data_IF_748646025729
#
_entry.id   IF_748646025729
#
_cell.length_a   1.000
_cell.length_b   1.000
_cell.length_c   1.000
_cell.angle_alpha   90.00
_cell.angle_beta   90.00
_cell.angle_gamma   90.00
#
_symmetry.space_group_name_H-M   'P 1'
#
loop_
_entity.id
_entity.type
_entity.pdbx_description
1 polymer ?
#
# COMPACT_ATOMS: atom_id res chain seq x y z
N UNK A 1 68.23 -62.93 68.75
CA UNK A 1 68.55 -64.06 69.16
C UNK A 1 69.27 -63.72 70.51
N UNK A 2 69.13 -63.55 71.62
CA UNK A 2 69.38 -63.20 72.82
C UNK A 2 70.12 -64.66 73.10
N UNK A 3 71.49 -64.78 72.97
CA UNK A 3 72.16 -66.27 74.00
C UNK A 3 71.85 -65.86 75.61
N UNK A 4 70.92 -66.58 75.65
CA UNK A 4 70.30 -66.81 77.32
C UNK A 4 71.80 -67.30 77.68
N UNK A 5 72.39 -66.79 79.08
CA UNK A 5 73.33 -67.86 79.94
C UNK A 5 72.74 -68.63 79.95
N UNK A 6 73.94 -69.82 80.74
CA UNK A 6 73.61 -71.46 81.01
C UNK A 6 73.22 -70.68 82.93
N UNK A 7 72.08 -70.78 83.08
CA UNK A 7 71.49 -70.79 84.45
C UNK A 7 72.34 -71.73 84.99
N UNK A 8 73.07 -71.55 86.36
CA UNK A 8 73.23 -73.00 87.07
C UNK A 8 73.19 -72.33 88.17
N UNK A 9 72.25 -73.87 88.53
CA UNK A 9 71.36 -74.10 89.94
C UNK A 9 71.97 -74.57 91.48
N UNK A 10 71.57 -74.27 92.32
CA UNK A 10 72.26 -74.35 93.89
C UNK A 10 71.77 -76.17 94.11
N UNK A 11 70.76 -76.24 94.16
CA UNK A 11 69.92 -77.92 94.26
C UNK A 11 69.53 -78.62 92.92
N UNK A 12 68.82 -79.18 92.79
CA UNK A 12 68.22 -79.94 91.72
C UNK A 12 66.72 -79.67 91.78
N UNK A 13 66.38 -79.23 93.01
CA UNK A 13 64.79 -78.56 93.14
C UNK A 13 64.40 -77.33 92.16
N UNK A 14 66.09 -76.44 92.99
CA UNK A 14 65.65 -75.55 92.34
C UNK A 14 65.68 -75.24 90.57
N UNK A 15 66.75 -75.93 89.89
CA UNK A 15 65.86 -76.19 88.49
C UNK A 15 65.04 -76.01 88.07
N UNK A 16 64.46 -77.36 88.43
CA UNK A 16 63.17 -78.13 88.32
C UNK A 16 61.84 -76.61 88.15
N UNK A 17 62.35 -75.79 89.70
CA UNK A 17 61.35 -75.06 89.68
C UNK A 17 61.30 -73.91 88.70
N UNK A 18 63.05 -73.69 88.39
CA UNK A 18 63.40 -72.71 87.18
C UNK A 18 62.45 -72.99 86.25
N UNK A 19 62.82 -74.40 85.74
CA UNK A 19 62.49 -74.88 84.02
C UNK A 19 60.61 -74.52 84.36
N UNK A 20 60.20 -75.54 85.43
CA UNK A 20 58.87 -74.79 85.50
C UNK A 20 58.44 -73.79 85.42
N UNK A 21 58.68 -72.45 85.61
CA UNK A 21 58.22 -71.34 85.59
C UNK A 21 58.11 -70.76 84.58
N UNK A 22 59.89 -71.20 83.76
CA UNK A 22 60.09 -70.63 82.19
C UNK A 22 59.07 -71.49 81.53
N UNK A 23 58.93 -72.71 81.42
CA UNK A 23 57.67 -73.14 80.81
C UNK A 23 56.13 -72.87 80.73
N UNK A 24 56.01 -72.29 81.83
CA UNK A 24 54.57 -71.59 82.44
C UNK A 24 54.52 -70.05 81.60
N UNK A 25 56.23 -69.42 82.28
CA UNK A 25 56.13 -68.17 81.66
C UNK A 25 55.89 -68.33 79.57
N UNK A 26 56.51 -69.39 79.22
CA UNK A 26 56.70 -69.42 78.07
C UNK A 26 55.16 -69.63 77.08
N UNK A 27 54.55 -70.52 77.97
CA UNK A 27 52.95 -70.64 77.80
C UNK A 27 52.15 -70.12 77.47
N UNK A 28 52.37 -68.78 78.75
CA UNK A 28 51.45 -67.59 79.34
C UNK A 28 51.78 -66.89 78.12
N UNK A 29 53.16 -66.53 77.33
CA UNK A 29 53.54 -65.78 76.07
C UNK A 29 52.89 -66.09 74.96
N UNK A 30 52.71 -67.44 74.85
CA UNK A 30 52.03 -68.12 73.68
C UNK A 30 50.49 -68.03 73.90
N UNK A 31 50.14 -67.98 74.73
CA UNK A 31 48.68 -67.82 74.96
C UNK A 31 48.28 -66.01 74.45
N UNK A 32 48.97 -65.20 75.37
CA UNK A 32 48.98 -64.01 74.92
C UNK A 32 48.87 -63.71 73.57
N UNK A 33 50.13 -64.23 72.24
CA UNK A 33 49.81 -64.23 71.41
C UNK A 33 48.94 -64.94 70.36
N UNK A 34 48.29 -66.08 70.75
CA UNK A 34 47.13 -66.37 70.37
C UNK A 34 46.33 -65.56 70.28
N UNK A 35 46.02 -64.89 71.54
CA UNK A 35 44.88 -64.37 71.35
C UNK A 35 45.35 -62.31 70.81
N UNK A 36 46.39 -61.98 70.91
CA UNK A 36 46.02 -60.87 70.11
C UNK A 36 46.26 -61.45 68.60
N UNK A 37 46.84 -62.13 68.24
CA UNK A 37 46.44 -62.68 66.82
C UNK A 37 45.24 -63.06 66.49
N UNK A 38 44.44 -63.51 67.04
CA UNK A 38 43.23 -63.51 66.87
C UNK A 38 42.53 -62.61 67.35
N UNK A 39 42.59 -61.59 67.67
CA UNK A 39 41.93 -59.79 68.21
C UNK A 39 42.80 -59.15 66.67
N UNK A 40 43.59 -59.34 66.23
CA UNK A 40 44.49 -58.98 64.91
C UNK A 40 43.34 -59.45 63.54
N UNK A 41 43.05 -60.96 63.47
CA UNK A 41 42.37 -61.36 62.60
C UNK A 41 41.01 -60.95 62.54
N UNK A 42 40.44 -60.65 63.76
CA UNK A 42 39.18 -60.05 63.63
C UNK A 42 39.22 -59.10 63.19
N UNK A 43 39.80 -58.36 63.56
CA UNK A 43 39.81 -56.20 63.42
C UNK A 43 39.88 -56.52 61.91
N UNK A 44 40.70 -57.14 61.30
CA UNK A 44 41.34 -56.86 60.14
C UNK A 44 39.75 -57.42 59.05
N UNK A 45 39.38 -58.37 59.39
CA UNK A 45 38.18 -58.88 58.84
C UNK A 45 36.96 -58.15 59.25
N UNK A 46 36.93 -57.16 60.48
CA UNK A 46 36.16 -56.18 60.09
C UNK A 46 36.15 -55.11 59.18
N UNK A 47 37.51 -54.86 59.29
CA UNK A 47 38.10 -53.57 58.19
C UNK A 47 37.53 -53.69 56.89
N UNK A 48 37.71 -55.32 56.46
CA UNK A 48 37.61 -55.34 55.07
C UNK A 48 36.40 -55.61 54.83
N UNK A 49 35.28 -56.27 55.49
CA UNK A 49 33.57 -56.27 55.43
C UNK A 49 33.19 -54.52 55.71
N UNK A 50 33.71 -53.69 56.43
CA UNK A 50 32.85 -51.96 56.23
C UNK A 50 34.09 -51.64 54.60
N UNK A 51 34.96 -51.53 54.29
CA UNK A 51 35.78 -51.56 53.22
C UNK A 51 34.76 -51.84 52.39
N UNK A 52 34.33 -53.49 51.75
CA UNK A 52 33.40 -53.73 51.03
C UNK A 52 32.11 -53.48 50.85
N UNK A 53 31.29 -52.61 52.16
CA UNK A 53 30.39 -52.19 52.04
C UNK A 53 30.56 -50.51 51.64
N UNK A 54 31.52 -49.90 51.91
CA UNK A 54 31.75 -49.05 51.11
C UNK A 54 32.10 -48.75 49.92
N UNK A 55 32.78 -49.78 49.08
CA UNK A 55 32.96 -50.17 48.17
C UNK A 55 31.36 -49.98 47.18
N UNK A 56 30.67 -50.99 47.68
CA UNK A 56 29.26 -51.25 47.49
C UNK A 56 28.92 -50.07 47.41
N UNK A 57 28.25 -48.95 48.53
CA UNK A 57 27.55 -47.65 48.27
C UNK A 57 28.00 -47.04 47.31
N UNK A 58 29.86 -46.28 47.42
CA UNK A 58 30.17 -45.82 46.34
C UNK A 58 29.79 -46.38 44.60
N UNK A 59 29.74 -47.43 44.59
CA UNK A 59 28.82 -48.33 42.74
C UNK A 59 28.09 -48.07 43.07
N UNK A 60 26.93 -48.33 44.04
CA UNK A 60 25.87 -48.23 43.88
C UNK A 60 25.12 -46.53 43.44
N UNK A 61 26.04 -45.73 43.90
CA UNK A 61 25.82 -44.11 44.18
C UNK A 61 26.69 -43.41 42.54
N UNK A 62 27.40 -44.61 42.43
CA UNK A 62 27.79 -44.03 41.09
C UNK A 62 27.60 -44.79 40.10
N UNK A 63 26.41 -45.81 39.86
CA UNK A 63 25.54 -46.10 39.23
C UNK A 63 24.64 -45.43 38.75
N UNK A 64 23.62 -45.08 40.30
CA UNK A 64 22.77 -44.05 40.19
C UNK A 64 23.06 -42.92 39.45
N UNK A 65 23.90 -42.06 39.89
CA UNK A 65 24.82 -40.61 38.82
C UNK A 65 24.80 -40.70 37.51
N UNK A 66 25.22 -42.21 36.93
CA UNK A 66 24.93 -42.52 35.36
C UNK A 66 23.89 -42.71 34.71
N UNK A 67 22.87 -43.30 35.78
CA UNK A 67 21.75 -43.39 35.21
C UNK A 67 20.88 -41.93 34.86
N UNK A 68 21.02 -41.36 35.94
CA UNK A 68 20.64 -40.19 36.24
C UNK A 68 21.26 -39.40 35.41
N UNK A 69 22.51 -39.01 34.89
CA UNK A 69 23.44 -38.49 33.74
C UNK A 69 22.59 -38.83 32.37
N UNK A 70 22.48 -40.23 32.08
CA UNK A 70 22.03 -40.74 30.33
C UNK A 70 20.04 -40.07 30.63
N UNK A 71 19.29 -40.15 31.39
CA UNK A 71 18.26 -39.67 31.80
C UNK A 71 18.62 -38.32 30.98
N UNK A 72 19.06 -37.22 31.64
CA UNK A 72 19.23 -35.93 31.10
C UNK A 72 19.55 -35.85 30.11
N UNK A 73 21.11 -36.70 29.41
CA UNK A 73 21.40 -36.57 28.04
C UNK A 73 19.98 -36.53 27.21
N UNK A 74 18.86 -37.88 27.39
CA UNK A 74 17.73 -37.86 26.49
C UNK A 74 16.91 -36.62 26.39
N UNK A 75 16.78 -36.09 27.91
CA UNK A 75 15.57 -35.28 28.15
C UNK A 75 16.13 -33.60 27.58
N UNK A 76 17.39 -33.41 27.68
CA UNK A 76 18.23 -32.70 26.15
C UNK A 76 18.04 -32.95 25.04
N UNK A 77 18.22 -34.17 24.78
CA UNK A 77 17.95 -34.33 23.37
C UNK A 77 16.43 -34.19 22.79
N UNK A 78 15.55 -34.52 23.26
CA UNK A 78 13.94 -34.71 23.30
C UNK A 78 13.86 -33.15 23.23
N UNK A 79 14.33 -31.82 24.46
CA UNK A 79 14.18 -30.85 24.38
C UNK A 79 14.52 -29.96 23.17
N UNK A 80 15.83 -30.15 22.75
CA UNK A 80 16.53 -29.92 21.73
C UNK A 80 15.72 -30.07 20.16
N UNK A 81 15.17 -31.58 20.18
CA UNK A 81 14.31 -31.48 18.87
C UNK A 81 13.25 -30.93 18.92
N UNK A 82 12.44 -31.36 19.40
CA UNK A 82 10.83 -30.10 20.43
C UNK A 82 11.07 -28.47 19.78
N UNK A 83 12.57 -27.89 20.66
CA UNK A 83 12.98 -26.89 20.03
C UNK A 83 12.86 -26.45 18.52
N UNK A 84 13.89 -27.60 17.81
CA UNK A 84 13.76 -27.09 16.50
C UNK A 84 12.97 -27.70 15.58
N UNK A 85 11.95 -28.23 16.19
CA UNK A 85 10.84 -28.56 15.27
C UNK A 85 9.58 -27.29 15.33
N UNK A 86 9.73 -26.52 16.99
CA UNK A 86 8.73 -25.55 17.12
C UNK A 86 9.52 -24.57 16.04
N UNK A 87 10.60 -24.28 16.41
CA UNK A 87 11.48 -23.29 15.28
C UNK A 87 11.12 -22.96 13.90
N UNK A 88 11.29 -24.17 13.30
CA UNK A 88 10.71 -24.46 11.60
C UNK A 88 9.50 -24.06 11.30
N UNK A 89 8.30 -24.60 12.44
CA UNK A 89 6.97 -24.82 12.48
C UNK A 89 6.88 -23.09 12.42
N UNK A 90 7.56 -22.34 13.43
CA UNK A 90 7.18 -21.07 13.61
C UNK A 90 7.87 -19.88 12.65
N UNK A 91 9.02 -20.72 11.94
CA UNK A 91 9.78 -19.95 10.24
C UNK A 91 8.47 -20.06 9.25
N UNK A 92 7.92 -21.16 8.92
CA UNK A 92 7.10 -21.82 8.05
C UNK A 92 5.99 -21.10 8.22
N UNK A 93 5.22 -20.80 9.52
CA UNK A 93 3.52 -19.76 9.75
C UNK A 93 4.28 -18.14 9.70
N UNK A 94 5.48 -18.36 9.79
CA UNK A 94 5.87 -16.37 9.71
C UNK A 94 6.21 -15.69 7.82
N UNK A 95 6.44 -17.52 6.69
CA UNK A 95 6.83 -17.11 5.86
C UNK A 95 4.96 -17.37 5.10
N UNK A 96 4.23 -17.99 5.93
CA UNK A 96 2.28 -18.21 5.62
C UNK A 96 1.81 -16.41 5.76
N UNK A 97 2.03 -16.02 6.87
CA UNK A 97 1.78 -15.00 7.27
C UNK A 97 2.38 -13.53 6.25
N UNK A 98 3.80 -13.44 6.47
CA UNK A 98 4.11 -12.86 5.18
C UNK A 98 3.73 -12.84 3.80
N UNK A 99 3.59 -14.03 2.87
CA UNK A 99 2.98 -13.88 2.13
C UNK A 99 1.62 -13.78 1.86
N UNK A 100 0.60 -13.73 2.99
CA UNK A 100 -0.88 -13.51 2.63
C UNK A 100 -0.79 -11.66 3.01
N UNK A 101 -0.07 -11.24 3.76
CA UNK A 101 0.58 -9.61 3.91
C UNK A 101 0.92 -9.42 2.68
N UNK A 102 1.52 -9.48 1.90
CA UNK A 102 2.05 -8.86 0.83
C UNK A 102 0.63 -9.08 -0.39
N UNK A 103 0.12 -10.30 -0.52
CA UNK A 103 -1.22 -10.44 -1.32
C UNK A 103 -2.04 -9.34 -0.96
N UNK A 104 -2.24 -9.13 0.50
CA UNK A 104 -3.71 -8.57 1.15
C UNK A 104 -2.94 -6.66 0.70
N UNK A 105 -1.58 -6.40 0.70
CA UNK A 105 -1.15 -4.83 0.10
C UNK A 105 -1.90 -4.85 -1.19
N UNK A 106 -0.96 -6.09 -1.99
CA UNK A 106 -0.64 -5.73 -3.41
C UNK A 106 -2.59 -5.86 -3.72
N UNK A 107 -3.72 -6.74 -3.81
CA UNK A 107 -4.52 -6.22 -3.59
C UNK A 107 -5.40 -4.83 -3.19
N UNK A 108 -4.93 -4.54 -2.54
CA UNK A 108 -5.48 -3.20 -2.05
C UNK A 108 -4.75 -1.56 -2.71
N UNK A 109 -3.34 -2.09 -3.27
CA UNK A 109 -2.89 -1.07 -4.21
C UNK A 109 -4.00 -1.22 -5.48
N UNK A 110 -4.17 -2.74 -5.88
CA UNK A 110 -5.02 -2.66 -7.03
C UNK A 110 -6.41 -2.19 -6.79
N UNK A 111 -7.38 -2.25 -6.05
CA UNK A 111 -8.43 -1.68 -5.61
C UNK A 111 -8.81 -0.01 -5.50
N UNK A 112 -7.35 0.62 -5.21
CA UNK A 112 -7.10 2.22 -5.38
C UNK A 112 -6.52 2.41 -6.12
N UNK A 113 -6.22 2.20 -7.42
CA UNK A 113 -5.82 2.48 -8.48
C UNK A 113 -7.15 2.13 -9.60
N UNK A 114 -7.71 0.85 -9.34
CA UNK A 114 -8.96 0.92 -9.99
C UNK A 114 -10.20 1.54 -9.85
N UNK A 115 -10.39 2.07 -8.60
CA UNK A 115 -10.68 3.37 -8.17
C UNK A 115 -10.99 4.58 -8.54
N UNK A 116 -9.48 4.88 -8.53
CA UNK A 116 -9.21 6.66 -9.78
C UNK A 116 -9.59 6.19 -10.65
N UNK A 117 -9.08 5.14 -11.42
CA UNK A 117 -9.29 4.75 -13.14
C UNK A 117 -11.08 4.79 -13.63
N UNK A 118 -11.70 4.27 -12.60
CA UNK A 118 -13.02 4.54 -12.21
C UNK A 118 -13.77 5.96 -12.03
N UNK A 119 -12.84 6.81 -11.26
CA UNK A 119 -13.20 8.01 -11.00
C UNK A 119 -13.08 8.55 -12.11
N UNK A 120 -11.64 8.46 -13.11
CA UNK A 120 -11.15 8.90 -14.40
C UNK A 120 -12.28 9.00 -15.08
N UNK A 121 -12.73 7.76 -15.34
CA UNK A 121 -13.86 7.26 -16.79
C UNK A 121 -15.05 8.45 -16.19
N UNK A 122 -15.47 7.84 -15.09
CA UNK A 122 -16.71 9.12 -14.83
C UNK A 122 -16.35 10.11 -15.33
N UNK A 123 -15.87 11.27 -14.68
CA UNK A 123 -15.15 12.62 -15.37
C UNK A 123 -15.46 12.85 -16.51
N UNK A 124 -14.98 12.04 -17.47
CA UNK A 124 -14.89 11.74 -18.70
C UNK A 124 -16.40 11.64 -19.25
N UNK A 125 -16.93 10.67 -18.82
CA UNK A 125 -18.29 10.17 -19.25
C UNK A 125 -19.23 11.42 -18.57
N UNK A 126 -19.10 12.30 -17.87
CA UNK A 126 -19.90 13.32 -17.44
C UNK A 126 -19.80 14.48 -18.35
N UNK A 127 -17.97 14.50 -18.75
CA UNK A 127 -17.97 15.77 -19.43
C UNK A 127 -18.54 15.62 -21.23
N UNK A 128 -18.83 14.31 -21.24
CA UNK A 128 -19.68 14.09 -22.95
C UNK A 128 -21.02 14.11 -22.53
N UNK A 129 -21.45 13.83 -22.03
CA UNK A 129 -22.57 13.81 -21.62
C UNK A 129 -22.96 15.58 -21.59
N UNK A 130 -22.12 16.44 -20.67
CA UNK A 130 -22.06 18.00 -20.98
C UNK A 130 -21.80 18.03 -22.34
N UNK A 131 -20.89 17.52 -23.38
CA UNK A 131 -21.01 18.35 -24.29
C UNK A 131 -22.09 17.62 -25.63
N UNK A 132 -22.45 16.29 -25.21
CA UNK A 132 -23.86 16.10 -25.92
C UNK A 132 -25.16 16.58 -25.78
N UNK A 133 -25.31 17.00 -24.68
CA UNK A 133 -26.38 17.92 -23.92
C UNK A 133 -26.29 19.54 -25.08
N UNK A 134 -25.14 19.68 -24.67
CA UNK A 134 -24.65 21.11 -25.42
C UNK A 134 -24.96 21.03 -27.11
N UNK A 135 -24.86 20.13 -27.88
CA UNK A 135 -24.44 20.05 -29.11
C UNK A 135 -26.36 19.89 -28.80
N UNK A 136 -27.13 18.79 -28.33
CA UNK A 136 -28.47 18.62 -28.61
C UNK A 136 -29.20 20.37 -28.59
N UNK A 137 -28.56 20.66 -27.60
CA UNK A 137 -29.44 22.28 -27.48
C UNK A 137 -29.33 22.94 -28.46
N UNK A 138 -27.48 23.24 -29.08
CA UNK A 138 -27.62 24.30 -30.08
C UNK A 138 -28.35 23.39 -31.82
N UNK A 139 -28.58 21.92 -31.61
CA UNK A 139 -29.97 21.74 -32.81
C UNK A 139 -30.89 22.12 -32.31
N UNK A 140 -31.58 22.12 -31.55
CA UNK A 140 -33.02 22.27 -30.88
C UNK A 140 -33.04 23.96 -31.47
N UNK A 141 -32.21 24.75 -30.94
CA UNK A 141 -32.47 26.02 -31.11
C UNK A 141 -32.13 26.41 -32.57
N UNK A 142 -31.35 25.81 -33.34
CA UNK A 142 -31.21 25.57 -34.73
C UNK A 142 -32.49 25.32 -35.31
N UNK A 143 -33.42 24.07 -35.34
CA UNK A 143 -34.31 23.61 -35.53
C UNK A 143 -35.54 24.59 -35.00
N UNK A 144 -35.69 25.55 -34.19
CA UNK A 144 -36.66 26.50 -33.82
C UNK A 144 -36.38 27.82 -34.31
N UNK A 145 -35.09 28.24 -34.99
CA UNK A 145 -35.20 29.03 -35.67
C UNK A 145 -35.35 28.49 -37.00
N UNK A 146 -35.19 27.65 -37.56
CA UNK A 146 -35.38 27.07 -39.04
C UNK A 146 -36.78 26.70 -39.09
N UNK A 147 -37.56 26.77 -37.97
CA UNK A 147 -39.25 26.57 -37.74
C UNK A 147 -39.86 27.92 -37.49
N UNK A 148 -39.02 29.00 -37.30
CA UNK A 148 -39.68 30.41 -37.37
C UNK A 148 -39.78 30.92 -38.55
N UNK A 149 -38.27 30.71 -39.43
CA UNK A 149 -37.80 31.07 -40.77
C UNK A 149 -39.35 30.49 -41.73
N UNK A 150 -39.63 29.50 -41.67
CA UNK A 150 -40.58 28.52 -42.11
C UNK A 150 -41.79 29.72 -41.93
N UNK A 151 -42.56 29.51 -40.87
CA UNK A 151 -43.41 30.19 -40.16
C UNK A 151 -44.13 31.68 -40.91
N UNK A 152 -42.71 32.60 -41.42
CA UNK A 152 -42.39 33.63 -41.56
C UNK A 152 -42.78 33.97 -43.17
N UNK A 153 -42.02 32.54 -43.61
CA UNK A 153 -42.31 32.37 -45.24
C UNK A 153 -43.54 32.01 -45.51
N UNK A 154 -43.89 31.02 -45.25
CA UNK A 154 -45.57 31.03 -44.90
C UNK A 154 -46.59 31.65 -44.96
N UNK A 155 -46.38 32.46 -43.78
CA UNK A 155 -47.03 33.97 -44.15
C UNK A 155 -47.08 35.06 -45.42
N UNK A 156 -45.61 35.05 -45.30
CA UNK A 156 -45.07 35.74 -46.63
C UNK A 156 -45.85 35.33 -47.75
N UNK A 157 -46.02 33.80 -48.38
CA UNK A 157 -46.45 33.20 -49.64
C UNK A 157 -48.54 33.28 -49.07
N UNK A 158 -48.72 33.46 -48.17
CA UNK A 158 -50.21 33.89 -47.99
C UNK A 158 -50.74 35.36 -48.64
N UNK A 159 -49.66 36.01 -47.78
CA UNK A 159 -50.03 37.31 -48.34
C UNK A 159 -49.52 37.73 -49.81
N UNK A 160 -48.82 37.15 -50.42
CA UNK A 160 -48.93 37.17 -51.82
C UNK A 160 -49.50 36.58 -53.05
N UNK A 161 -50.22 35.69 -52.06
CA UNK A 161 -51.97 34.86 -53.01
C UNK A 161 -52.75 35.81 -52.64
N UNK A 162 -52.86 36.25 -51.52
CA UNK A 162 -53.97 37.21 -51.15
C UNK A 162 -53.89 38.92 -52.35
N UNK A 163 -52.89 39.20 -52.61
CA UNK A 163 -52.45 40.30 -53.57
C UNK A 163 -52.52 39.74 -54.82
N UNK A 164 -52.28 38.44 -55.08
CA UNK A 164 -52.86 37.80 -56.21
C UNK A 164 -54.16 37.74 -56.73
N UNK A 165 -54.64 37.57 -55.52
CA UNK A 165 -56.11 36.71 -55.49
C UNK A 165 -56.56 38.91 -56.49
N UNK A 166 -56.30 39.44 -55.07
CA UNK A 166 -57.10 41.03 -55.54
C UNK A 166 -56.43 41.91 -56.67
N UNK A 167 -55.45 41.45 -57.04
CA UNK A 167 -55.16 41.76 -58.84
C UNK A 167 -56.02 41.30 -59.53
N UNK A 168 -56.15 40.46 -59.50
CA UNK A 168 -56.85 39.39 -60.24
C UNK A 168 -58.19 40.29 -60.58
N UNK A 169 -59.11 40.09 -59.41
CA UNK A 169 -60.22 40.87 -58.99
C UNK A 169 -60.25 42.34 -59.13
N UNK A 170 -59.97 43.11 -58.90
CA UNK A 170 -59.08 44.39 -59.88
C UNK A 170 -59.07 44.31 -61.80
N UNK A 171 -58.29 43.26 -62.05
CA UNK A 171 -58.23 42.92 -63.50
C UNK A 171 -59.64 42.64 -64.16
N UNK A 172 -60.52 41.67 -63.11
CA UNK A 172 -61.86 41.48 -63.83
C UNK A 172 -62.50 42.58 -64.13
N UNK A 173 -62.92 43.32 -62.38
CA UNK A 173 -63.18 45.19 -62.67
C UNK A 173 -62.85 46.00 -63.53
N UNK A 174 -62.01 46.21 -63.75
CA UNK A 174 -61.15 46.45 -64.99
C UNK A 174 -61.69 46.36 -67.03
N UNK A 175 -61.75 44.83 -66.72
CA UNK A 175 -62.38 44.33 -68.02
C UNK A 175 -63.97 44.61 -68.18
N UNK A 176 -64.43 44.41 -67.31
CA UNK A 176 -65.90 44.86 -66.94
C UNK A 176 -66.27 46.55 -67.45
N UNK A 177 -65.52 47.58 -66.68
CA UNK A 177 -65.40 48.82 -66.59
C UNK A 177 -65.18 49.12 -67.97
N UNK A 178 -64.17 48.80 -68.83
CA UNK A 178 -63.77 48.81 -70.47
C UNK A 178 -64.90 47.65 -71.36
N UNK A 179 -65.62 47.36 -70.78
CA UNK A 179 -66.97 46.44 -71.54
C UNK A 179 -67.67 47.20 -71.52
N UNK A 180 -67.90 48.23 -70.71
CA UNK A 180 -69.06 48.84 -69.89
C UNK A 180 -68.57 50.15 -70.93
N UNK A 181 -67.36 50.39 -71.33
CA UNK A 181 -67.06 52.26 -71.41
C UNK A 181 -67.34 51.66 -73.71
N UNK A 182 -66.63 50.43 -73.59
CA UNK A 182 -66.82 50.12 -75.15
C UNK A 182 -68.41 50.08 -75.41
N UNK A 183 -69.28 49.87 -74.63
CA UNK A 183 -70.35 50.11 -74.97
C UNK A 183 -71.11 52.00 -75.29
N UNK A 184 -70.40 52.57 -73.99
CA UNK A 184 -71.10 53.61 -74.31
C UNK A 184 -70.09 54.29 -75.52
N UNK A 185 -69.21 54.24 -75.98
CA UNK A 185 -68.50 54.57 -76.89
C UNK A 185 -69.22 54.00 -78.04
N UNK A 186 -69.84 52.69 -78.00
CA UNK A 186 -70.39 52.16 -78.92
C UNK A 186 -72.17 52.60 -79.23
N UNK A 187 -72.47 53.77 -77.73
CA UNK A 187 -73.54 54.33 -77.89
C UNK A 187 -73.64 55.93 -78.61
N UNK A 188 -72.24 56.49 -77.64
CA UNK A 188 -71.77 57.63 -78.22
C UNK A 188 -71.49 57.80 -79.80
N UNK A 189 -70.79 56.88 -80.42
CA UNK A 189 -70.82 56.59 -81.90
C UNK A 189 -71.96 56.72 -82.99
N UNK A 190 -73.35 56.81 -81.94
CA UNK A 190 -73.85 56.88 -82.83
C UNK A 190 -74.07 58.55 -82.66
N UNK A 191 -73.83 59.25 -82.56
CA UNK A 191 -73.88 61.06 -82.46
C UNK A 191 -72.54 61.92 -82.30
N UNK A 192 -72.17 61.52 -83.75
CA UNK A 192 -71.54 62.24 -84.56
C UNK A 192 -69.75 63.37 -83.76
N UNK A 193 -69.06 64.32 -84.38
CA UNK A 193 -67.48 64.03 -84.38
C UNK A 193 -66.77 65.12 -83.88
N UNK A 194 -65.31 65.07 -83.91
CA UNK A 194 -64.28 65.57 -84.59
C UNK A 194 -63.61 67.04 -83.06
N UNK A 195 -62.74 67.09 -82.40
CA UNK A 195 -61.96 67.89 -82.46
C UNK A 195 -60.48 68.02 -81.97
N UNK A 196 -59.20 68.06 -82.40
CA UNK A 196 -57.59 68.53 -81.87
C UNK A 196 -57.83 70.02 -80.74
N UNK A 197 -56.79 69.65 -80.23
CA UNK A 197 -56.41 71.23 -79.15
C UNK A 197 -55.57 71.25 -77.76
N UNK A 198 -54.40 71.10 -78.29
CA UNK A 198 -53.31 71.62 -76.97
C UNK A 198 -53.53 72.27 -75.81
N UNK A 199 -52.51 71.93 -75.32
CA UNK A 199 -51.78 72.92 -74.44
C UNK A 199 -51.84 72.50 -73.00
N UNK A 200 -50.27 72.57 -72.40
CA UNK A 200 -49.20 73.11 -71.59
C UNK A 200 -49.61 73.00 -70.01
N UNK A 201 -48.44 72.46 -69.53
CA UNK A 201 -48.30 72.93 -68.02
C UNK A 201 -48.71 72.40 -66.73
N UNK A 202 -47.82 72.03 -65.67
CA UNK A 202 -46.92 73.03 -65.39
C UNK A 202 -46.19 71.95 -64.58
N UNK A 203 -44.86 71.94 -64.43
CA UNK A 203 -43.79 71.68 -63.24
C UNK A 203 -43.95 71.52 -61.91
N UNK A 204 -43.49 70.59 -61.31
CA UNK A 204 -42.58 71.39 -60.09
C UNK A 204 -41.36 69.91 -60.03
N UNK A 205 -40.47 70.22 -59.63
CA UNK A 205 -39.05 69.98 -59.56
C UNK A 205 -38.42 70.63 -58.20
N UNK A 206 -37.82 69.80 -57.44
CA UNK A 206 -36.97 70.16 -56.19
C UNK A 206 -37.32 70.86 -55.01
N UNK A 207 -37.49 69.67 -54.34
CA UNK A 207 -36.87 70.69 -52.72
C UNK A 207 -35.51 69.22 -52.29
N UNK A 208 -34.31 70.03 -53.31
CA UNK A 208 -32.92 69.47 -52.64
C UNK A 208 -32.51 71.01 -52.61
N UNK A 209 -32.21 71.56 -50.96
CA UNK A 209 -31.65 72.58 -51.29
C UNK A 209 -31.13 72.81 -49.50
N UNK A 210 -30.32 72.40 -49.19
CA UNK A 210 -28.90 73.18 -48.35
C UNK A 210 -27.65 72.98 -49.11
N UNK A 211 -27.14 73.74 -49.79
CA UNK A 211 -26.02 73.52 -50.46
C UNK A 211 -24.89 73.88 -48.38
N UNK A 212 -24.22 72.77 -48.47
CA UNK A 212 -22.84 72.50 -48.46
C UNK A 212 -21.63 73.84 -48.17
N UNK A 213 -21.59 74.38 -46.99
CA UNK A 213 -20.52 74.63 -47.17
C UNK A 213 -19.57 74.07 -46.22
N UNK A 214 -18.36 73.49 -47.47
CA UNK A 214 -17.81 72.40 -47.21
C UNK A 214 -16.62 72.42 -45.94
N UNK A 215 -16.85 73.37 -45.19
CA UNK A 215 -16.22 73.50 -44.10
C UNK A 215 -17.07 72.94 -42.79
N UNK A 216 -18.13 73.09 -43.19
CA UNK A 216 -19.48 72.36 -41.71
C UNK A 216 -19.15 71.42 -42.27
N UNK A 217 -19.65 70.59 -43.48
CA UNK A 217 -19.93 69.44 -43.61
C UNK A 217 -18.16 68.71 -43.06
N UNK A 218 -16.80 68.85 -43.15
CA UNK A 218 -15.99 68.73 -43.01
C UNK A 218 -15.73 68.72 -41.39
N UNK A 219 -16.85 69.50 -40.51
CA UNK A 219 -16.57 70.01 -39.03
C UNK A 219 -17.13 68.90 -38.55
N UNK A 220 -18.64 68.59 -38.97
CA UNK A 220 -19.59 67.15 -39.14
C UNK A 220 -18.94 66.13 -38.98
N UNK A 221 -18.29 65.76 -40.03
CA UNK A 221 -17.77 64.53 -40.17
C UNK A 221 -17.09 64.52 -39.37
N UNK A 222 -15.92 65.47 -38.84
CA UNK A 222 -15.13 65.36 -37.78
C UNK A 222 -15.82 65.14 -36.09
N UNK A 223 -16.55 65.81 -36.05
CA UNK A 223 -17.37 65.70 -34.57
C UNK A 223 -17.94 64.10 -34.61
N UNK A 224 -18.50 63.47 -35.61
CA UNK A 224 -18.99 62.40 -35.58
C UNK A 224 -17.90 61.24 -35.48
N UNK A 225 -16.47 61.55 -36.09
CA UNK A 225 -15.35 60.81 -36.03
C UNK A 225 -15.06 60.82 -34.20
N UNK A 226 -15.04 62.24 -33.92
CA UNK A 226 -14.33 62.56 -32.44
C UNK A 226 -15.60 61.52 -31.51
N UNK A 227 -16.72 61.78 -31.84
CA UNK A 227 -18.12 60.64 -31.31
C UNK A 227 -17.78 59.75 -31.26
N UNK A 228 -17.51 59.01 -32.16
CA UNK A 228 -16.83 57.60 -32.68
C UNK A 228 -15.79 57.31 -31.96
N UNK A 229 -14.41 58.03 -31.74
CA UNK A 229 -13.57 57.98 -30.74
C UNK A 229 -14.04 57.39 -29.02
N UNK A 230 -14.92 58.69 -29.04
CA UNK A 230 -15.41 58.38 -27.51
C UNK A 230 -15.97 56.88 -27.26
N UNK A 231 -16.92 57.05 -27.90
CA UNK A 231 -17.69 55.78 -28.20
C UNK A 231 -16.61 54.11 -27.98
N UNK A 232 -15.59 54.42 -28.62
CA UNK A 232 -14.77 53.27 -28.98
C UNK A 232 -13.92 53.51 -27.83
N UNK A 233 -13.61 54.47 -27.14
CA UNK A 233 -12.96 54.36 -25.75
C UNK A 233 -13.69 54.04 -24.20
N UNK A 234 -14.83 54.22 -24.60
CA UNK A 234 -15.72 53.68 -23.45
C UNK A 234 -16.02 52.25 -24.10
N UNK A 235 -16.15 51.63 -24.68
CA UNK A 235 -16.24 50.28 -25.35
C UNK A 235 -14.48 49.99 -25.18
N UNK A 236 -13.70 50.31 -25.04
CA UNK A 236 -12.46 49.81 -24.67
C UNK A 236 -12.31 49.74 -22.87
N UNK A 237 -12.62 50.63 -22.44
CA UNK A 237 -12.84 50.61 -21.12
C UNK A 237 -13.91 49.61 -20.19
N UNK A 238 -14.84 49.31 -20.97
CA UNK A 238 -15.66 48.20 -20.35
C UNK A 238 -15.19 47.27 -21.09
N UNK A 239 -14.59 46.41 -22.42
CA UNK A 239 -14.26 45.07 -22.49
C UNK A 239 -12.50 44.71 -22.07
N UNK A 240 -11.89 46.14 -21.63
CA UNK A 240 -10.42 45.91 -20.81
C UNK A 240 -10.74 44.89 -19.77
N UNK A 241 -11.22 44.97 -18.53
CA UNK A 241 -11.47 44.22 -17.77
C UNK A 241 -12.22 42.70 -17.90
N UNK A 242 -12.56 42.06 -19.32
CA UNK A 242 -12.99 41.03 -19.46
C UNK A 242 -11.67 40.15 -20.19
N UNK A 243 -10.99 40.92 -20.68
CA UNK A 243 -10.21 40.63 -21.49
C UNK A 243 -9.28 40.45 -20.23
N UNK A 244 -8.62 40.77 -19.30
CA UNK A 244 -8.07 40.57 -18.09
C UNK A 244 -8.43 39.70 -17.49
N UNK A 245 -9.63 39.55 -17.04
CA UNK A 245 -10.46 38.17 -15.98
C UNK A 245 -9.95 37.07 -16.91
N UNK A 246 -10.38 37.01 -18.00
CA UNK A 246 -10.22 35.30 -18.90
C UNK A 246 -8.87 35.24 -18.80
N UNK A 247 -7.61 36.02 -18.57
CA UNK A 247 -6.28 35.46 -18.81
C UNK A 247 -5.72 35.46 -17.39
N UNK A 248 -6.30 35.89 -15.95
CA UNK A 248 -6.16 35.19 -15.17
C UNK A 248 -6.38 34.02 -14.32
N UNK A 249 -7.17 33.36 -15.24
CA UNK A 249 -7.99 31.84 -15.28
C UNK A 249 -6.58 30.97 -16.05
N UNK A 250 -5.91 31.76 -16.89
CA UNK A 250 -5.03 31.00 -17.94
C UNK A 250 -3.72 30.61 -17.16
N UNK A 251 -3.48 31.34 -16.05
CA UNK A 251 -1.93 30.99 -15.53
C UNK A 251 -1.70 29.62 -14.22
N UNK A 252 -2.85 29.19 -14.06
CA UNK A 252 -3.16 27.94 -13.17
C UNK A 252 -2.93 26.55 -13.99
N UNK A 253 -2.62 26.33 -15.54
CA UNK A 253 -2.73 25.51 -16.13
C UNK A 253 -1.51 25.08 -16.84
N UNK A 254 -0.35 25.75 -16.61
CA UNK A 254 1.24 25.87 -18.03
C UNK A 254 1.81 25.34 -16.90
N UNK A 255 1.72 24.18 -16.12
CA UNK A 255 2.31 23.15 -15.47
C UNK A 255 1.89 21.88 -15.53
N UNK A 256 1.52 21.49 -16.34
CA UNK A 256 1.67 20.14 -16.43
C UNK A 256 1.03 19.60 -18.11
N UNK A 257 2.29 19.78 -18.55
CA UNK A 257 2.54 19.11 -20.32
C UNK A 257 3.46 19.28 -20.73
N UNK A 258 4.60 17.83 -20.71
CA UNK A 258 5.66 17.12 -20.86
C UNK A 258 5.76 15.44 -20.59
N UNK A 259 4.65 15.04 -21.37
CA UNK A 259 5.36 14.66 -22.50
C UNK A 259 4.31 13.42 -23.07
N UNK A 260 3.38 14.11 -24.49
CA UNK A 260 2.93 12.62 -25.37
C UNK A 260 3.65 12.57 -26.61
N UNK A 261 4.03 11.52 -26.86
CA UNK A 261 4.37 10.92 -27.66
C UNK A 261 3.02 9.23 -28.50
N UNK A 262 2.58 9.92 -29.37
CA UNK A 262 1.48 8.86 -30.15
C UNK A 262 2.21 7.39 -30.55
N UNK A 263 1.03 6.32 -30.36
CA UNK A 263 1.35 5.39 -31.60
C UNK A 263 0.29 4.60 -31.40
N UNK A 264 -0.73 4.21 -31.92
CA UNK A 264 -2.11 3.21 -32.50
C UNK A 264 -1.72 2.07 -32.79
N UNK A 265 -2.93 1.09 -32.58
CA UNK A 265 -2.23 -0.15 -31.95
C UNK A 265 -2.69 -1.05 -33.52
N UNK A 266 -2.20 -2.74 -33.62
CA UNK A 266 -2.26 -3.39 -34.44
C UNK A 266 -1.95 -5.01 -33.54
N UNK A 267 -2.70 -6.30 -33.99
CA UNK A 267 -2.54 -7.32 -34.04
C UNK A 267 -1.53 -8.09 -33.69
N UNK A 268 -1.54 -9.70 -33.10
CA UNK A 268 -1.48 -10.94 -33.22
C UNK A 268 -0.04 -11.32 -33.84
N UNK A 269 0.37 -12.34 -32.32
CA UNK A 269 0.88 -14.06 -32.88
C UNK A 269 2.40 -14.05 -32.52
N UNK A 270 2.52 -15.02 -31.69
CA UNK A 270 3.35 -16.46 -32.09
C UNK A 270 5.44 -16.46 -31.96
N UNK A 271 5.29 -16.98 -30.83
CA UNK A 271 6.86 -17.93 -31.11
C UNK A 271 8.18 -17.41 -31.26
N UNK A 272 8.93 -18.02 -30.49
CA UNK A 272 10.06 -18.62 -31.43
C UNK A 272 11.60 -17.98 -30.30
N UNK A 273 11.91 -18.92 -29.11
CA UNK A 273 13.18 -19.39 -28.62
C UNK A 273 14.95 -18.41 -29.77
N UNK A 274 15.66 -18.38 -28.84
CA UNK A 274 16.61 -18.41 -29.41
C UNK A 274 18.10 -18.14 -28.90
N UNK A 275 19.07 -18.36 -27.61
CA UNK A 275 20.22 -17.69 -27.36
C UNK A 275 21.03 -17.04 -28.14
N UNK A 276 22.30 -16.78 -27.68
CA UNK A 276 23.86 -16.42 -28.06
C UNK A 276 23.73 -14.28 -27.62
N UNK A 277 24.98 -13.95 -27.39
CA UNK A 277 25.92 -13.69 -27.00
C UNK A 277 26.98 -12.45 -27.37
N UNK A 278 27.60 -12.41 -26.33
CA UNK A 278 28.94 -11.70 -26.69
C UNK A 278 28.94 -10.14 -26.65
N UNK A 279 29.94 -9.25 -26.58
CA UNK A 279 30.74 -8.06 -26.51
C UNK A 279 30.37 -6.67 -25.73
N UNK A 280 31.05 -5.96 -25.13
CA UNK A 280 32.46 -6.37 -24.46
C UNK A 280 32.85 -4.88 -25.26
N UNK A 281 32.95 -3.85 -23.70
CA UNK A 281 34.76 -2.87 -23.81
C UNK A 281 34.49 -2.31 -22.79
N UNK A 282 35.77 -2.85 -22.08
CA UNK A 282 36.99 -2.21 -21.67
C UNK A 282 37.03 -0.61 -21.07
N UNK A 283 37.51 -0.13 -20.26
CA UNK A 283 39.16 -0.35 -19.48
C UNK A 283 38.45 0.63 -18.01
N UNK A 284 39.24 0.19 -17.04
CA UNK A 284 41.17 -0.25 -16.90
C UNK A 284 41.69 -0.51 -15.30
N UNK A 285 42.86 -1.27 -15.70
CA UNK A 285 42.82 -1.94 -14.31
C UNK A 285 44.38 -1.11 -13.56
N UNK A 286 45.29 -1.15 -12.57
CA UNK A 286 46.22 -1.61 -12.50
C UNK A 286 46.30 -3.23 -11.85
N UNK A 287 47.48 -3.76 -12.05
CA UNK A 287 47.92 -5.13 -11.62
C UNK A 287 48.98 -4.87 -10.47
N UNK A 288 49.53 -5.94 -9.61
CA UNK A 288 50.42 -6.39 -9.08
C UNK A 288 50.13 -7.86 -8.31
N UNK A 289 51.10 -8.71 -8.66
CA UNK A 289 51.45 -10.33 -8.59
C UNK A 289 51.49 -10.45 -6.59
N UNK A 290 51.09 -11.24 -6.27
CA UNK A 290 52.36 -12.20 -5.96
C UNK A 290 51.02 -13.47 -5.61
N UNK A 291 52.13 -14.82 -5.49
CA UNK A 291 51.39 -16.40 -5.58
C UNK A 291 51.39 -16.94 -3.95
N UNK A 292 50.59 -17.58 -3.67
CA UNK A 292 50.65 -19.15 -2.60
C UNK A 292 50.80 -18.82 -1.46
N UNK A 293 49.52 -19.55 -0.69
CA UNK A 293 49.44 -20.08 0.48
C UNK A 293 47.70 -20.47 0.77
N UNK A 294 47.54 -22.11 0.84
CA UNK A 294 46.98 -23.19 1.35
C UNK A 294 47.13 -22.75 2.63
N UNK A 295 45.94 -22.30 3.62
CA UNK A 295 45.48 -22.78 4.59
C UNK A 295 44.25 -22.06 5.89
N UNK A 296 43.46 -22.88 5.83
CA UNK A 296 42.31 -22.58 6.89
C UNK A 296 40.96 -22.11 7.18
N UNK A 297 39.88 -22.49 7.15
CA UNK A 297 38.81 -21.75 7.43
C UNK A 297 38.26 -20.76 7.95
N UNK A 298 37.36 -19.93 8.21
CA UNK A 298 37.50 -18.87 9.09
C UNK A 298 36.61 -19.09 10.59
N UNK A 299 37.63 -18.62 11.25
CA UNK A 299 36.97 -18.57 13.23
C UNK A 299 35.70 -18.26 13.38
N UNK A 300 34.73 -19.04 13.83
CA UNK A 300 33.19 -18.44 14.39
C UNK A 300 33.74 -16.79 15.20
N UNK A 301 32.94 -15.87 14.62
CA UNK A 301 32.65 -14.84 15.54
C UNK A 301 32.31 -14.66 16.53
N UNK A 302 32.17 -15.55 17.42
CA UNK A 302 32.03 -15.20 19.01
C UNK A 302 31.25 -14.18 19.46
N UNK A 303 29.84 -13.31 19.49
CA UNK A 303 29.36 -12.34 19.34
C UNK A 303 30.40 -11.87 20.74
N UNK A 304 30.53 -10.38 20.57
CA UNK A 304 30.83 -9.59 21.42
C UNK A 304 30.19 -10.11 23.10
N UNK A 305 30.84 -10.18 24.27
CA UNK A 305 30.10 -10.46 25.68
C UNK A 305 28.98 -9.76 26.39
N UNK A 306 29.30 -8.35 25.54
CA UNK A 306 28.03 -7.39 25.57
C UNK A 306 26.69 -7.29 25.04
N UNK A 307 26.66 -8.13 24.09
CA UNK A 307 25.71 -8.49 23.24
C UNK A 307 25.24 -9.96 23.60
N UNK A 308 25.54 -10.63 23.99
CA UNK A 308 25.65 -11.82 25.10
C UNK A 308 24.59 -11.65 25.79
N UNK A 309 25.25 -10.10 27.02
CA UNK A 309 24.79 -10.34 27.85
C UNK A 309 23.19 -9.45 27.94
N UNK A 310 23.58 -8.66 27.23
CA UNK A 310 22.48 -8.03 26.96
C UNK A 310 20.61 -8.82 26.33
N UNK A 311 21.24 -9.89 25.38
CA UNK A 311 20.32 -10.98 25.28
C UNK A 311 19.76 -11.86 26.40
N UNK A 312 20.68 -12.10 27.35
CA UNK A 312 20.68 -12.78 28.76
C UNK A 312 19.55 -12.18 29.76
N UNK A 313 19.84 -11.10 30.14
CA UNK A 313 18.98 -9.74 30.54
C UNK A 313 17.86 -9.58 29.86
N UNK A 314 17.48 -9.54 28.53
CA UNK A 314 16.48 -9.71 28.27
C UNK A 314 15.59 -10.87 28.72
N UNK A 315 16.14 -11.57 27.98
CA UNK A 315 15.44 -13.17 28.18
C UNK A 315 14.88 -13.07 29.69
N UNK A 316 15.75 -12.99 30.88
CA UNK A 316 15.49 -12.87 32.49
C UNK A 316 14.65 -11.76 32.78
N UNK A 317 14.28 -10.58 32.38
CA UNK A 317 13.09 -9.63 32.34
C UNK A 317 12.07 -10.56 31.90
N UNK A 318 12.22 -10.87 31.01
CA UNK A 318 10.58 -11.58 30.23
C UNK A 318 10.07 -12.67 31.39
N UNK A 319 11.19 -13.68 31.76
CA UNK A 319 10.44 -14.83 32.16
C UNK A 319 9.92 -14.19 33.78
N UNK A 320 10.80 -13.05 34.25
CA UNK A 320 10.15 -12.38 35.49
C UNK A 320 8.95 -11.17 35.53
N UNK A 321 9.13 -10.91 34.35
CA UNK A 321 7.64 -10.47 33.86
C UNK A 321 6.13 -11.39 33.91
N UNK A 322 6.77 -12.30 33.14
CA UNK A 322 5.74 -14.09 32.79
C UNK A 322 5.39 -14.47 34.70
N UNK A 323 6.38 -14.59 35.51
CA UNK A 323 6.11 -14.77 36.74
C UNK A 323 5.30 -13.95 37.60
N UNK A 324 5.58 -12.73 37.59
CA UNK A 324 4.25 -12.32 38.32
C UNK A 324 3.15 -11.98 37.89
N UNK A 325 2.96 -11.86 35.94
CA UNK A 325 1.87 -12.26 35.87
C UNK A 325 1.00 -13.35 36.27
N UNK A 326 1.52 -14.67 36.37
CA UNK A 326 0.89 -15.62 37.02
C UNK A 326 0.67 -15.78 38.83
N UNK A 327 1.52 -15.47 38.88
CA UNK A 327 1.29 -14.87 40.52
C UNK A 327 -0.02 -14.06 40.62
N UNK A 328 0.24 -13.05 40.15
CA UNK A 328 -1.05 -11.74 39.74
C UNK A 328 -2.55 -12.69 39.51
N UNK A 329 -2.60 -13.78 38.84
CA UNK A 329 -3.47 -14.13 37.80
C UNK A 329 -4.01 -15.27 39.09
N UNK A 330 -3.34 -16.24 39.71
CA UNK A 330 -3.69 -16.75 41.14
C UNK A 330 -4.39 -15.92 42.18
N UNK A 331 -3.49 -15.22 42.28
CA UNK A 331 -3.71 -14.37 43.70
C UNK A 331 -5.58 -13.99 43.61
N UNK A 332 -5.81 -13.34 41.97
CA UNK A 332 -7.10 -12.68 41.61
C UNK A 332 -7.84 -14.17 41.63
N UNK A 333 -7.88 -15.34 41.02
CA UNK A 333 -8.37 -16.54 41.64
C UNK A 333 -9.10 -17.21 42.85
N UNK A 334 -7.99 -16.80 43.64
CA UNK A 334 -8.01 -17.22 45.38
C UNK A 334 -9.05 -16.31 46.11
N UNK A 335 -9.10 -14.51 45.53
CA UNK A 335 -9.70 -13.66 45.91
C UNK A 335 -11.01 -13.55 45.22
N UNK A 336 -11.41 -14.45 44.22
CA UNK A 336 -12.96 -14.82 43.40
C UNK A 336 -13.18 -15.79 44.38
N UNK A 337 -12.67 -17.24 45.09
CA UNK A 337 -12.79 -18.01 45.74
C UNK A 337 -13.38 -17.92 46.82
N UNK A 338 -12.86 -16.54 47.68
CA UNK A 338 -13.36 -16.15 49.29
C UNK A 338 -14.70 -15.36 48.80
N UNK A 339 -14.96 -14.68 47.75
CA UNK A 339 -15.79 -13.95 48.05
C UNK A 339 -16.90 -14.15 47.67
N UNK A 340 -17.54 -15.40 47.34
CA UNK A 340 -18.52 -16.49 47.57
C UNK A 340 -19.21 -16.33 48.56
N UNK A 341 -20.75 -15.81 48.61
CA UNK A 341 -21.49 -16.28 50.15
C UNK A 341 -21.86 -17.83 50.05
N UNK A 342 -21.36 -18.05 51.26
CA UNK A 342 -22.33 -19.60 52.19
C UNK A 342 -23.79 -19.14 51.73
N UNK A 343 -24.10 -20.05 50.60
CA UNK A 343 -26.16 -19.71 50.48
C UNK A 343 -26.28 -21.14 51.94
N UNK A 344 -27.12 -20.40 52.78
CA UNK A 344 -27.46 -21.08 53.66
C UNK A 344 -28.59 -21.85 53.16
N UNK A 345 -28.61 -23.38 54.03
CA UNK A 345 -29.45 -24.16 53.15
C UNK A 345 -31.29 -24.10 53.76
N UNK A 346 -32.06 -24.10 52.41
CA UNK A 346 -33.12 -23.65 52.96
C UNK A 346 -33.67 -25.03 53.82
N UNK A 347 -34.03 -24.66 55.11
CA UNK A 347 -35.66 -25.68 56.03
C UNK A 347 -36.58 -25.78 55.21
#
# INVERSE_FOLDING_TARGET
MSEEEPVNFASSQEELAYWRNASYALRDQLENKEVELAEYMAESSELEAELESEIKRVEAANAELRAKNERYKFEIAELKEKYQSAQLKAGEDLESIERELQFVRSQQEYYKSRTRELEQDNDDLERNERAAKSTLQAMETRLSRAMEENSHLLGEAETKKMLADEVQRLKDELKDLNLELNIVRSRNSRAVPQSAGMSKSSANVVDAGNGENPARMVHDIMSRVKDLETRLAGTRTKVTPMIIANNQSATLNARSTRNRTISTPKSSSLFVSGATSSTGDSLQRPTALRSRGISRPPESMIPSSSLLESRMEKTRILRESFRKTMDETVRQQQQQQHAMPLRRPAV
#
